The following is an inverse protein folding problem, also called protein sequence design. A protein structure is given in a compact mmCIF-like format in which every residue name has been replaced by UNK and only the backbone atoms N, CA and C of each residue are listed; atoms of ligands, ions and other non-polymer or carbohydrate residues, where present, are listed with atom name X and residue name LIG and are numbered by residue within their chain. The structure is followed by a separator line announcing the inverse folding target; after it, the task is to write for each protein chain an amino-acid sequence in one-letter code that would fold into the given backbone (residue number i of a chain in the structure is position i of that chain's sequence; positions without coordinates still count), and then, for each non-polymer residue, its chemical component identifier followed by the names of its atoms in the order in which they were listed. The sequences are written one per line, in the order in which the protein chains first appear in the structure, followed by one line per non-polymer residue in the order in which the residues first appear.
data_IF_332674984099
#
_entry.id   IF_332674984099
#
_cell.length_a   1.000
_cell.length_b   1.000
_cell.length_c   1.000
_cell.angle_alpha   90.00
_cell.angle_beta   90.00
_cell.angle_gamma   90.00
#
_symmetry.space_group_name_H-M   'P 1'
#
loop_
_entity.id
_entity.type
_entity.pdbx_description
1 polymer ?
#
# COMPACT_ATOMS: atom_id res chain seq x y z
N UNK A 1 -1.25 -22.94 -47.27
CA UNK A 1 -2.70 -21.52 -46.55
C UNK A 1 -2.20 -22.45 -45.04
N UNK A 2 -1.39 -22.87 -44.35
CA UNK A 2 -1.42 -22.81 -43.01
C UNK A 2 -2.05 -22.36 -42.44
N UNK A 3 -3.48 -22.75 -42.10
CA UNK A 3 -4.31 -22.15 -41.43
C UNK A 3 -3.84 -21.54 -39.69
N UNK A 4 -4.01 -20.71 -39.56
CA UNK A 4 -2.82 -20.10 -38.26
C UNK A 4 -4.28 -20.31 -37.09
N UNK A 5 -4.50 -21.07 -36.79
CA UNK A 5 -5.83 -21.35 -35.59
C UNK A 5 -4.96 -20.83 -34.64
N UNK A 6 -5.96 -19.49 -33.98
CA UNK A 6 -6.17 -18.78 -32.86
C UNK A 6 -6.49 -19.94 -31.80
N UNK A 7 -5.68 -20.11 -31.10
CA UNK A 7 -5.59 -21.16 -30.08
C UNK A 7 -6.49 -20.05 -29.01
N UNK A 8 -7.30 -20.47 -28.86
CA UNK A 8 -8.43 -19.84 -27.55
C UNK A 8 -7.78 -20.44 -26.55
N UNK A 9 -7.32 -19.05 -25.97
CA UNK A 9 -7.07 -18.93 -24.46
C UNK A 9 -7.85 -19.45 -23.46
N UNK A 10 -8.45 -20.51 -23.20
CA UNK A 10 -8.97 -21.17 -22.75
C UNK A 10 -8.90 -22.54 -21.95
N UNK A 11 -9.69 -23.55 -20.82
CA UNK A 11 -9.32 -24.56 -20.54
C UNK A 11 -10.67 -25.07 -20.32
N UNK A 12 -11.11 -26.17 -20.81
CA UNK A 12 -12.18 -26.82 -21.06
C UNK A 12 -12.34 -27.67 -19.63
N UNK A 13 -13.06 -27.61 -18.93
CA UNK A 13 -13.16 -28.12 -17.09
C UNK A 13 -14.67 -29.31 -17.54
N UNK A 14 -13.64 -30.92 -16.88
CA UNK A 14 -15.61 -32.05 -17.26
C UNK A 14 -15.12 -31.83 -15.72
N UNK A 15 -16.72 -31.65 -15.55
CA UNK A 15 -17.13 -31.78 -14.16
C UNK A 15 -18.26 -32.98 -14.28
N UNK A 16 -16.97 -34.13 -13.45
CA UNK A 16 -17.18 -35.76 -13.28
C UNK A 16 -18.30 -36.12 -12.90
N UNK A 17 -18.88 -35.41 -11.68
CA UNK A 17 -19.90 -35.61 -11.04
C UNK A 17 -21.77 -35.19 -11.99
N UNK A 18 -21.62 -34.45 -12.37
CA UNK A 18 -22.50 -34.47 -13.45
C UNK A 18 -22.39 -34.10 -15.14
N UNK A 19 -21.23 -34.83 -15.57
CA UNK A 19 -20.62 -35.34 -16.55
C UNK A 19 -20.73 -33.77 -18.06
N UNK A 20 -20.86 -32.51 -17.15
CA UNK A 20 -21.43 -31.11 -18.01
C UNK A 20 -19.75 -30.92 -18.39
N UNK A 21 -19.69 -29.95 -19.13
CA UNK A 21 -18.66 -29.46 -19.57
C UNK A 21 -18.54 -27.61 -19.29
N UNK A 22 -17.60 -27.54 -19.04
CA UNK A 22 -17.55 -25.61 -18.69
C UNK A 22 -16.03 -25.46 -19.43
N UNK A 23 -16.34 -23.98 -19.88
CA UNK A 23 -15.08 -22.92 -20.89
C UNK A 23 -14.59 -22.17 -19.70
N UNK A 24 -13.54 -22.17 -19.48
CA UNK A 24 -12.96 -21.07 -18.71
C UNK A 24 -11.70 -20.33 -19.32
N UNK A 25 -11.82 -19.16 -19.64
CA UNK A 25 -10.82 -18.19 -19.92
C UNK A 25 -9.99 -17.87 -18.90
N UNK A 26 -8.49 -17.78 -19.89
CA UNK A 26 -7.73 -18.02 -19.06
C UNK A 26 -7.07 -16.24 -19.78
N UNK A 27 -6.57 -15.41 -19.18
CA UNK A 27 -6.01 -14.62 -19.41
C UNK A 27 -4.79 -14.14 -18.12
N UNK A 28 -3.47 -13.42 -18.76
CA UNK A 28 -2.16 -13.69 -18.13
C UNK A 28 -1.54 -14.69 -17.39
N UNK A 29 -1.97 -15.99 -17.90
CA UNK A 29 -1.72 -17.24 -17.19
C UNK A 29 -2.38 -17.13 -15.75
N UNK A 30 -3.67 -16.66 -15.81
CA UNK A 30 -4.52 -16.81 -14.75
C UNK A 30 -6.18 -17.41 -15.26
N UNK A 31 -6.88 -17.86 -14.11
CA UNK A 31 -7.94 -17.79 -14.53
C UNK A 31 -8.90 -17.12 -13.33
N UNK A 32 -10.11 -16.81 -13.27
CA UNK A 32 -10.78 -15.93 -12.39
C UNK A 32 -11.27 -17.31 -11.35
N UNK A 33 -11.51 -17.03 -10.62
CA UNK A 33 -11.37 -17.67 -9.39
C UNK A 33 -13.38 -17.93 -9.20
N UNK A 34 -14.01 -16.86 -9.39
CA UNK A 34 -15.63 -16.49 -10.01
C UNK A 34 -15.74 -17.32 -10.95
N UNK A 35 -15.30 -17.69 -11.83
CA UNK A 35 -15.66 -18.23 -13.28
C UNK A 35 -15.53 -20.24 -12.74
N UNK A 36 -15.22 -20.52 -11.74
CA UNK A 36 -15.47 -21.73 -11.09
C UNK A 36 -16.85 -21.63 -10.75
N UNK A 37 -17.55 -20.70 -10.18
CA UNK A 37 -18.54 -21.15 -9.58
C UNK A 37 -19.78 -21.44 -10.25
N UNK A 38 -19.71 -21.37 -11.93
CA UNK A 38 -20.69 -22.05 -12.87
C UNK A 38 -20.68 -23.04 -12.13
N UNK A 39 -19.56 -24.23 -12.09
CA UNK A 39 -19.68 -25.62 -12.23
C UNK A 39 -20.22 -26.17 -10.44
N UNK A 40 -21.67 -26.57 -10.92
CA UNK A 40 -22.61 -26.41 -9.76
C UNK A 40 -23.33 -28.32 -10.06
N UNK A 41 -23.36 -28.70 -8.92
CA UNK A 41 -23.71 -30.68 -9.12
C UNK A 41 -25.57 -30.09 -8.86
N UNK A 42 -26.41 -29.27 -8.62
CA UNK A 42 -27.50 -28.72 -8.56
C UNK A 42 -27.91 -27.32 -8.39
N UNK A 43 -29.16 -26.96 -8.90
CA UNK A 43 -29.51 -25.27 -8.63
C UNK A 43 -29.18 -24.82 -7.95
N UNK A 44 -29.54 -25.53 -6.58
CA UNK A 44 -29.17 -24.77 -5.19
C UNK A 44 -27.60 -24.85 -4.68
N UNK A 45 -26.86 -25.47 -5.18
CA UNK A 45 -25.49 -25.38 -5.03
C UNK A 45 -25.02 -24.00 -5.38
N UNK A 46 -24.33 -23.65 -4.26
CA UNK A 46 -23.58 -22.65 -4.40
C UNK A 46 -22.25 -22.12 -5.61
N UNK A 47 -22.11 -23.68 -5.89
CA UNK A 47 -20.64 -23.78 -6.83
C UNK A 47 -19.30 -23.87 -6.04
N UNK A 48 -18.32 -24.35 -7.02
CA UNK A 48 -17.34 -24.82 -7.50
C UNK A 48 -16.13 -23.30 -6.16
N UNK A 49 -15.45 -23.74 -5.19
CA UNK A 49 -14.81 -22.51 -4.53
C UNK A 49 -13.32 -22.96 -4.81
N UNK A 50 -12.16 -22.33 -4.89
CA UNK A 50 -10.97 -22.46 -4.87
C UNK A 50 -10.62 -22.65 -2.92
N UNK A 51 -9.55 -23.27 -3.09
CA UNK A 51 -9.03 -23.68 -1.28
C UNK A 51 -7.30 -23.72 -1.41
N UNK A 52 -7.15 -22.39 -0.87
CA UNK A 52 -5.73 -21.79 -1.00
C UNK A 52 -5.43 -21.36 0.29
N UNK A 53 -5.37 -21.90 1.11
CA UNK A 53 -5.51 -21.28 2.85
C UNK A 53 -3.87 -20.31 3.03
N UNK A 54 -2.95 -20.55 2.27
CA UNK A 54 -1.92 -19.79 2.15
C UNK A 54 -1.44 -18.85 0.57
N UNK A 55 -2.27 -19.09 0.30
CA UNK A 55 -1.85 -17.82 -1.45
C UNK A 55 -0.91 -18.10 -2.20
N UNK A 56 -0.63 -19.57 -2.04
CA UNK A 56 0.46 -20.13 -2.69
C UNK A 56 0.42 -20.32 -4.04
N UNK A 57 -0.75 -20.36 -4.87
CA UNK A 57 -1.24 -20.34 -6.05
C UNK A 57 -2.48 -19.33 -6.28
N UNK A 58 -2.43 -18.40 -5.84
CA UNK A 58 -3.77 -17.15 -5.80
C UNK A 58 -2.61 -15.94 -6.23
N UNK A 59 -3.01 -15.38 -7.22
CA UNK A 59 -2.94 -13.84 -8.03
C UNK A 59 -4.12 -12.92 -7.57
N UNK A 60 -3.47 -11.99 -5.90
CA UNK A 60 -4.73 -11.96 -5.34
C UNK A 60 -5.23 -10.33 -6.01
N UNK A 61 -4.23 -9.99 -6.86
CA UNK A 61 -4.69 -8.34 -7.54
C UNK A 61 -3.64 -8.06 -8.85
N UNK A 62 -4.30 -7.23 -9.64
CA UNK A 62 -2.96 -6.34 -10.75
C UNK A 62 -2.30 -5.25 -9.91
N UNK A 63 -1.26 -5.38 -10.11
CA UNK A 63 -0.13 -4.15 -9.86
C UNK A 63 0.29 -3.37 -10.80
N UNK A 64 0.67 -2.08 -11.14
CA UNK A 64 1.27 -1.62 -12.10
C UNK A 64 2.74 -0.92 -11.40
N UNK A 65 2.79 -1.12 -9.46
CA UNK A 65 3.01 -0.33 -8.81
C UNK A 65 4.63 -0.77 -9.04
N UNK A 66 4.86 -1.83 -8.79
CA UNK A 66 6.01 -2.69 -8.52
C UNK A 66 6.57 -3.90 -9.28
N UNK A 67 7.48 -3.91 -9.83
CA UNK A 67 7.89 -5.34 -10.44
C UNK A 67 8.65 -5.95 -9.29
N UNK A 68 9.20 -7.04 -9.42
CA UNK A 68 10.33 -8.01 -8.78
C UNK A 68 10.52 -8.82 -9.27
N UNK A 69 11.36 -9.31 -9.66
CA UNK A 69 12.31 -10.67 -10.09
C UNK A 69 13.54 -10.51 -9.10
N UNK A 70 13.13 -11.85 -7.95
CA UNK A 70 14.36 -11.88 -7.37
C UNK A 70 15.50 -12.78 -7.71
N UNK A 71 15.38 -13.79 -8.58
CA UNK A 71 15.98 -14.70 -9.39
C UNK A 71 17.20 -13.92 -9.77
N UNK A 72 16.87 -12.72 -10.63
CA UNK A 72 17.48 -11.68 -11.26
C UNK A 72 18.04 -10.50 -10.49
N UNK A 73 17.34 -10.18 -9.25
CA UNK A 73 17.35 -8.99 -8.52
C UNK A 73 16.89 -7.87 -9.12
N UNK A 74 16.10 -8.28 -9.89
CA UNK A 74 15.41 -6.47 -10.53
C UNK A 74 14.59 -6.63 -9.69
N UNK A 75 14.11 -5.09 -9.33
CA UNK A 75 13.26 -4.79 -8.76
C UNK A 75 13.07 -3.01 -9.38
N UNK A 76 11.59 -3.12 -9.92
CA UNK A 76 11.12 -1.54 -10.40
C UNK A 76 9.95 -0.87 -9.54
N UNK A 77 10.16 0.23 -10.12
CA UNK A 77 9.16 1.17 -9.25
C UNK A 77 8.22 1.62 -10.44
N UNK A 78 7.05 1.75 -10.58
CA UNK A 78 6.54 2.07 -12.09
C UNK A 78 7.24 2.04 -13.22
N UNK A 79 8.30 1.00 -13.26
CA UNK A 79 8.84 0.89 -14.40
C UNK A 79 10.20 1.56 -14.75
N UNK A 80 10.87 2.29 -13.75
CA UNK A 80 11.74 2.74 -13.13
C UNK A 80 12.94 2.12 -12.38
N UNK A 81 14.17 1.41 -12.73
CA UNK A 81 14.85 0.63 -12.17
C UNK A 81 15.29 1.48 -10.81
N UNK A 82 15.45 0.36 -9.57
CA UNK A 82 15.33 1.12 -8.15
C UNK A 82 16.61 1.81 -8.06
N UNK A 83 17.60 0.92 -9.01
CA UNK A 83 19.45 1.82 -8.79
C UNK A 83 19.03 3.50 -9.18
N UNK A 84 18.27 3.73 -10.05
CA UNK A 84 18.54 5.14 -11.01
C UNK A 84 17.63 5.96 -10.07
N UNK A 85 16.56 5.44 -9.13
CA UNK A 85 15.54 6.31 -8.20
C UNK A 85 16.89 6.13 -6.82
N UNK A 86 17.64 5.36 -6.37
CA UNK A 86 18.29 5.18 -5.43
C UNK A 86 19.27 6.41 -5.48
N UNK A 87 19.85 6.48 -6.76
CA UNK A 87 20.81 7.80 -7.08
C UNK A 87 20.80 8.77 -7.08
N UNK A 88 19.13 8.70 -7.68
CA UNK A 88 19.22 10.42 -8.30
C UNK A 88 17.66 10.89 -7.83
N UNK A 89 17.11 10.09 -6.97
CA UNK A 89 15.33 10.59 -6.79
C UNK A 89 15.97 11.10 -5.15
N UNK A 90 14.81 11.79 -4.18
CA UNK A 90 14.76 11.73 -3.35
C UNK A 90 13.61 11.24 -2.74
N UNK A 91 13.46 11.28 -0.85
CA UNK A 91 12.30 9.98 -0.97
C UNK A 91 10.97 10.34 -1.34
N UNK A 92 10.83 11.84 -1.18
CA UNK A 92 9.25 12.63 -1.97
C UNK A 92 9.25 12.53 -3.38
N UNK A 93 9.99 12.45 -3.91
CA UNK A 93 9.85 12.15 -5.68
C UNK A 93 9.53 10.75 -5.83
N UNK A 94 10.13 10.05 -5.31
CA UNK A 94 9.82 8.62 -5.44
C UNK A 94 8.26 7.95 -4.76
N UNK A 95 7.97 8.86 -3.42
CA UNK A 95 6.66 8.42 -3.13
C UNK A 95 5.66 9.32 -3.54
N UNK A 96 5.98 10.25 -4.45
CA UNK A 96 5.04 10.84 -5.46
C UNK A 96 4.82 10.02 -6.99
N UNK A 97 5.86 9.37 -7.32
CA UNK A 97 5.73 8.88 -8.47
C UNK A 97 4.98 7.31 -8.08
N UNK A 98 5.04 6.66 -6.74
CA UNK A 98 4.34 5.63 -6.69
C UNK A 98 2.97 5.63 -6.33
N UNK A 99 2.58 7.19 -5.78
CA UNK A 99 1.32 7.47 -5.78
C UNK A 99 0.46 7.65 -6.93
N UNK A 100 1.39 8.57 -8.04
CA UNK A 100 0.78 9.32 -8.81
C UNK A 100 1.27 8.61 -10.13
N UNK A 101 2.35 7.57 -10.41
CA UNK A 101 2.27 6.85 -11.48
C UNK A 101 3.77 7.43 -12.36
N UNK A 102 4.22 8.48 -12.14
CA UNK A 102 5.04 9.16 -12.59
C UNK A 102 6.15 9.97 -12.12
N UNK A 103 7.30 10.42 -12.46
CA UNK A 103 7.77 11.22 -11.42
C UNK A 103 7.35 12.77 -12.20
N UNK A 104 7.33 13.83 -10.63
CA UNK A 104 7.07 14.91 -10.24
C UNK A 104 7.43 16.07 -11.57
N UNK A 105 7.22 16.87 -11.92
CA UNK A 105 7.55 17.91 -12.74
C UNK A 105 8.07 18.75 -11.50
N UNK A 106 8.90 19.83 -11.82
CA UNK A 106 9.76 20.63 -10.61
C UNK A 106 8.35 21.29 -9.37
N UNK A 107 7.32 21.73 -10.34
CA UNK A 107 5.69 22.73 -10.13
C UNK A 107 5.23 21.49 -9.03
N UNK A 108 5.20 20.44 -9.29
CA UNK A 108 4.36 19.23 -9.32
C UNK A 108 4.81 18.82 -7.43
N UNK A 109 6.88 18.84 -7.54
CA UNK A 109 7.44 18.57 -6.31
C UNK A 109 7.09 19.51 -5.19
N UNK A 110 7.31 21.05 -6.08
CA UNK A 110 7.14 21.66 -5.05
C UNK A 110 6.19 22.05 -4.07
N UNK A 111 4.94 21.74 -4.91
CA UNK A 111 3.57 21.51 -4.00
C UNK A 111 3.70 20.35 -3.22
N UNK A 112 3.66 18.94 -3.46
CA UNK A 112 4.03 18.23 -2.83
C UNK A 112 4.46 18.03 -1.62
N UNK A 113 5.66 18.88 -1.72
CA UNK A 113 6.86 18.84 -0.74
C UNK A 113 6.00 19.77 0.53
N UNK A 114 4.98 21.08 -0.07
CA UNK A 114 4.71 21.84 0.55
C UNK A 114 3.29 21.53 1.02
N UNK A 115 2.97 20.73 0.79
CA UNK A 115 1.61 19.92 1.30
C UNK A 115 2.15 19.02 2.32
N UNK A 116 3.32 18.28 2.16
CA UNK A 116 3.63 17.17 3.39
C UNK A 116 4.09 18.11 4.66
N UNK A 117 5.00 18.83 4.10
CA UNK A 117 5.71 19.32 5.36
C UNK A 117 4.53 20.27 6.12
N UNK A 118 3.66 20.71 5.64
CA UNK A 118 3.10 21.68 6.08
C UNK A 118 1.69 20.67 6.78
N UNK A 119 2.12 19.19 6.81
CA UNK A 119 1.13 18.62 7.82
C UNK A 119 1.65 17.89 8.59
N UNK A 120 3.04 17.99 9.09
CA UNK A 120 4.01 17.08 9.77
C UNK A 120 2.93 17.20 11.52
N UNK A 121 2.43 18.10 11.89
CA UNK A 121 1.83 18.39 13.80
C UNK A 121 0.83 17.22 13.70
N UNK A 122 1.00 16.58 14.45
CA UNK A 122 -0.01 15.62 15.10
C UNK A 122 -0.94 16.61 16.42
N UNK A 123 -2.30 16.00 16.65
CA UNK A 123 -3.29 16.71 17.82
C UNK A 123 -2.28 16.30 19.13
N UNK A 124 -2.71 17.33 20.34
CA UNK A 124 -2.10 16.61 21.30
C UNK A 124 -2.86 15.71 22.16
N UNK A 125 -3.92 15.57 21.82
CA UNK A 125 -4.16 14.21 22.26
C UNK A 125 -3.64 12.96 21.59
N UNK A 126 -3.05 12.88 21.00
CA UNK A 126 -2.19 11.57 20.34
C UNK A 126 -1.20 11.20 21.48
N UNK A 127 -0.21 12.57 22.08
CA UNK A 127 0.48 12.54 22.93
C UNK A 127 -0.16 11.95 24.17
N UNK A 128 -1.27 12.50 24.77
CA UNK A 128 -1.87 11.59 25.40
C UNK A 128 -2.35 10.32 25.08
N UNK A 129 -3.06 9.96 23.98
CA UNK A 129 -3.11 8.61 23.86
C UNK A 129 -1.66 7.51 24.00
N UNK A 130 -0.21 8.25 23.39
CA UNK A 130 1.33 7.69 23.39
C UNK A 130 1.13 7.76 25.05
N UNK A 131 0.88 8.17 26.27
CA UNK A 131 1.35 8.30 27.54
C UNK A 131 0.30 6.98 28.33
N UNK A 132 -0.56 6.46 27.85
CA UNK A 132 -1.05 5.42 28.29
C UNK A 132 -0.29 4.22 27.98
N UNK A 133 0.27 4.05 27.15
CA UNK A 133 1.16 2.81 27.22
C UNK A 133 2.70 2.51 28.04
N UNK A 134 2.57 1.26 28.17
CA UNK A 134 3.96 1.16 29.40
C UNK A 134 4.66 1.72 28.78
N UNK A 135 5.96 2.18 29.33
CA UNK A 135 7.59 2.42 29.06
C UNK A 135 8.16 1.21 28.33
N UNK A 136 7.89 0.10 28.64
CA UNK A 136 8.66 -0.63 27.93
C UNK A 136 7.98 -1.45 26.87
N UNK A 137 6.74 -0.79 26.27
CA UNK A 137 5.87 -1.04 25.31
C UNK A 137 6.68 -1.34 23.73
N UNK A 138 6.81 -1.76 22.75
CA UNK A 138 7.44 -2.27 21.74
C UNK A 138 7.17 -0.76 20.97
N UNK A 139 7.67 -0.49 20.14
CA UNK A 139 7.77 0.94 19.30
C UNK A 139 6.38 0.26 17.96
N UNK A 140 6.97 -0.57 17.49
CA UNK A 140 6.07 -1.01 16.67
C UNK A 140 4.45 -0.90 17.01
N UNK A 141 4.25 -1.84 18.03
CA UNK A 141 2.65 -1.96 18.65
C UNK A 141 2.62 -0.99 18.97
N UNK A 142 2.87 0.34 19.83
CA UNK A 142 2.63 1.99 19.53
C UNK A 142 2.42 2.07 18.64
N UNK A 143 2.96 2.21 17.55
CA UNK A 143 2.61 2.91 16.32
C UNK A 143 1.72 2.04 15.25
N UNK A 144 1.14 0.98 15.33
CA UNK A 144 0.17 0.13 15.03
C UNK A 144 -1.02 0.93 15.69
N UNK A 145 -1.38 1.07 17.28
CA UNK A 145 -1.68 1.55 17.53
C UNK A 145 -2.36 3.33 17.36
N UNK A 146 -1.40 4.14 17.86
CA UNK A 146 -1.86 5.45 17.22
C UNK A 146 -2.00 5.54 15.49
N UNK A 147 -1.21 4.83 15.15
CA UNK A 147 -1.78 5.15 13.46
C UNK A 147 -3.70 4.77 12.98
N UNK A 148 -3.73 3.51 13.78
CA UNK A 148 -5.49 3.22 13.90
C UNK A 148 -6.39 4.53 14.64
N UNK A 149 -5.65 5.33 15.59
CA UNK A 149 -6.49 6.13 16.25
C UNK A 149 -6.29 7.62 15.53
N UNK A 150 -5.46 7.53 14.57
CA UNK A 150 -5.17 8.87 13.90
C UNK A 150 -6.61 9.06 13.10
N UNK A 151 -7.05 8.17 12.31
CA UNK A 151 -8.34 8.22 11.77
C UNK A 151 -9.47 9.14 12.65
N UNK A 152 -9.84 8.93 13.62
CA UNK A 152 -10.38 9.57 14.27
C UNK A 152 -10.11 10.98 14.72
N UNK A 153 -9.29 11.51 14.12
CA UNK A 153 -9.15 12.61 14.38
C UNK A 153 -9.72 13.42 13.39
N UNK A 154 -10.15 12.53 12.36
CA UNK A 154 -9.99 13.25 10.77
C UNK A 154 -11.92 12.76 9.99
N UNK A 155 -12.87 13.30 11.02
CA UNK A 155 -13.90 12.57 10.11
C UNK A 155 -14.24 12.57 8.80
N UNK A 156 -13.35 13.27 7.63
CA UNK A 156 -13.86 13.46 6.48
C UNK A 156 -12.69 12.36 5.81
N UNK A 157 -12.07 11.40 6.61
CA UNK A 157 -11.46 10.58 6.21
C UNK A 157 -12.27 8.57 5.81
N UNK A 158 -13.84 9.28 6.13
CA UNK A 158 -14.42 7.98 5.57
C UNK A 158 -14.36 7.96 4.03
N UNK A 159 -14.84 9.25 3.74
CA UNK A 159 -15.21 9.55 1.89
C UNK A 159 -13.97 9.17 1.68
N UNK A 160 -13.56 7.66 1.16
CA UNK A 160 -12.79 7.34 0.58
C UNK A 160 -13.18 7.33 -1.55
N UNK A 161 -14.73 7.63 -1.88
CA UNK A 161 -14.77 7.87 -2.74
C UNK A 161 -14.61 9.22 -3.47
N UNK A 162 -14.03 10.09 -2.94
CA UNK A 162 -13.56 11.67 -3.24
C UNK A 162 -12.64 11.35 -3.26
N UNK A 163 -11.88 11.93 -5.32
CA UNK A 163 -10.49 11.94 -4.98
C UNK A 163 -10.11 13.11 -4.31
N UNK A 164 -10.62 14.55 -3.98
CA UNK A 164 -9.17 15.04 -3.42
C UNK A 164 -9.47 15.02 -2.29
N UNK A 165 -10.48 14.00 -1.17
CA UNK A 165 -10.19 13.72 -0.17
C UNK A 165 -9.21 12.51 0.11
N UNK A 166 -9.25 11.57 -1.15
CA UNK A 166 -8.10 10.57 -0.66
C UNK A 166 -6.59 11.25 -1.33
N UNK A 167 -5.99 12.46 -1.71
CA UNK A 167 -4.76 13.37 -1.60
C UNK A 167 -5.22 13.54 -0.33
N UNK A 168 -6.19 14.53 0.32
CA UNK A 168 -5.37 14.96 1.30
C UNK A 168 -5.08 13.81 2.29
N UNK A 169 -5.88 12.96 2.52
CA UNK A 169 -5.62 11.80 3.82
C UNK A 169 -4.40 11.28 3.01
N UNK A 170 -4.02 11.11 1.87
CA UNK A 170 -2.29 10.54 1.75
C UNK A 170 -1.51 11.46 2.21
N UNK A 171 -1.64 12.55 1.87
CA UNK A 171 -0.65 13.94 2.18
C UNK A 171 -0.58 13.66 4.16
N UNK A 172 -1.69 13.74 4.73
CA UNK A 172 -2.05 13.36 5.82
C UNK A 172 -1.40 12.55 6.80
N UNK A 173 -1.34 11.33 5.99
CA UNK A 173 -0.51 10.07 6.57
C UNK A 173 0.94 9.85 6.55
N UNK A 174 1.62 10.36 5.37
CA UNK A 174 2.64 10.35 5.01
C UNK A 174 3.55 11.70 5.66
N UNK A 175 2.70 12.98 5.91
CA UNK A 175 3.50 14.25 6.29
C UNK A 175 3.20 13.28 8.15
N UNK A 176 2.43 12.67 8.82
CA UNK A 176 2.25 12.55 10.67
C UNK A 176 3.44 11.10 10.57
N UNK A 177 3.24 10.51 9.63
CA UNK A 177 4.05 8.80 10.19
C UNK A 177 5.56 9.09 11.07
N UNK A 178 6.60 10.21 9.97
CA UNK A 178 7.37 10.14 10.58
C UNK A 178 7.35 10.47 12.20
N UNK A 179 6.71 11.83 12.18
CA UNK A 179 6.17 12.15 13.92
C UNK A 179 5.60 11.37 14.93
N UNK A 180 4.97 10.41 14.16
CA UNK A 180 4.08 9.41 15.31
C UNK A 180 5.18 8.63 15.30
N UNK A 181 6.23 7.78 14.37
CA UNK A 181 7.21 6.97 14.83
C UNK A 181 8.47 7.56 15.69
N UNK A 182 8.89 8.72 15.15
CA UNK A 182 9.50 9.57 16.41
C UNK A 182 8.96 9.46 17.83
N UNK A 183 7.78 9.84 17.97
CA UNK A 183 6.88 10.06 19.12
C UNK A 183 6.92 8.23 20.16
N UNK A 184 6.70 7.45 19.06
CA UNK A 184 6.51 6.17 19.88
C UNK A 184 8.19 5.35 19.87
N UNK A 185 9.20 6.09 19.48
CA UNK A 185 10.83 6.16 19.66
C UNK A 185 10.84 6.51 20.63
N UNK A 186 10.63 7.94 21.31
CA UNK A 186 11.37 8.38 22.26
C UNK A 186 10.61 8.15 23.41
N UNK A 187 9.44 7.70 23.24
CA UNK A 187 8.50 6.63 24.42
C UNK A 187 9.17 5.83 24.84
N UNK A 188 9.25 4.60 24.04
CA UNK A 188 10.28 3.75 24.40
C UNK A 188 11.39 4.00 25.03
N UNK A 189 11.96 5.02 25.42
CA UNK A 189 13.00 5.67 25.38
C UNK A 189 13.52 6.28 27.39
N UNK A 190 12.06 6.76 26.89
CA UNK A 190 11.99 7.74 28.11
C UNK A 190 12.52 9.02 27.93
N UNK A 191 12.30 9.40 26.85
CA UNK A 191 12.92 10.68 26.20
C UNK A 191 11.92 11.63 25.98
N UNK A 192 11.98 13.12 26.45
CA UNK A 192 10.68 14.41 26.08
C UNK A 192 10.50 14.07 24.31
N UNK A 193 9.36 14.58 23.92
CA UNK A 193 8.97 14.61 22.68
C UNK A 193 9.55 15.64 21.77
N UNK A 194 9.97 15.78 20.86
CA UNK A 194 10.51 16.34 19.59
C UNK A 194 9.41 16.51 18.62
N UNK A 195 9.62 18.31 18.27
CA UNK A 195 8.42 18.09 17.45
C UNK A 195 8.76 18.35 16.33
N UNK A 196 8.41 18.45 14.81
CA UNK A 196 8.40 18.80 13.34
C UNK A 196 8.49 20.55 13.36
N UNK A 197 10.01 20.63 12.68
CA UNK A 197 10.64 21.46 12.29
C UNK A 197 10.33 22.37 11.04
N UNK A 198 9.53 23.41 10.44
CA UNK A 198 9.57 23.25 9.10
C UNK A 198 10.95 24.17 8.34
N UNK A 199 12.18 24.37 8.54
CA UNK A 199 13.33 24.56 8.33
C UNK A 199 14.19 23.58 8.02
N UNK A 200 13.70 22.35 8.08
CA UNK A 200 14.51 21.02 8.12
C UNK A 200 13.55 20.30 6.75
N UNK A 201 14.32 19.09 6.01
CA UNK A 201 13.65 18.56 4.68
C UNK A 201 12.92 17.09 5.47
N UNK A 202 12.17 16.70 4.80
CA UNK A 202 11.15 15.35 4.85
C UNK A 202 12.73 14.28 6.32
N UNK A 203 13.48 14.30 5.53
CA UNK A 203 14.25 12.99 6.09
C UNK A 203 15.29 13.51 7.22
N UNK A 204 15.19 14.78 7.09
CA UNK A 204 16.25 15.84 8.07
C UNK A 204 15.17 15.95 9.81
N UNK A 205 13.90 16.32 9.64
CA UNK A 205 13.30 16.66 10.26
C UNK A 205 12.80 15.13 11.08
N UNK A 206 12.58 14.16 10.51
CA UNK A 206 12.48 12.70 11.19
C UNK A 206 13.68 12.57 12.18
N UNK A 207 14.80 12.11 11.26
CA UNK A 207 16.57 11.94 11.98
C UNK A 207 16.43 13.18 13.38
N UNK A 208 15.63 14.62 13.12
CA UNK A 208 15.95 15.30 13.93
C UNK A 208 15.29 14.69 15.17
N UNK A 209 13.86 15.11 14.89
CA UNK A 209 12.71 14.68 15.79
C UNK A 209 13.19 12.88 16.74
N UNK A 210 13.46 12.05 16.27
CA UNK A 210 14.63 11.25 17.07
C UNK A 210 15.52 11.24 18.06
N UNK A 211 16.56 11.74 17.25
CA UNK A 211 18.10 11.73 17.81
C UNK A 211 18.47 13.32 18.67
N UNK A 212 17.37 14.11 18.37
CA UNK A 212 18.15 15.51 19.06
C UNK A 212 17.97 15.45 20.60
#
# INVERSE_FOLDING_TARGET
HEDCVVSKESLTVTDNRTGKNYEIPVADGTIRAMDLRQIKTSDDDFGLMTYDPAFMNTAACRSAITFIDGDKGILRYRGYPIEELADRASFLEVAYLLCEGELPTAAQLDKWTHDIMYHTYVHTNIIKFLEGFRYDAHPMGMLLGVAGALSTFYPDAKNVHDPANRYIQRVRLMAKLPTLAAFCFRHSRGLPYEFPRNDLDYIGNYVNMMFS
#
